data_IF_925540389776
#
_entry.id   IF_925540389776
#
_cell.length_a   1.000
_cell.length_b   1.000
_cell.length_c   1.000
_cell.angle_alpha   90.00
_cell.angle_beta   90.00
_cell.angle_gamma   90.00
#
_symmetry.space_group_name_H-M   'P 1'
#
loop_
_entity.id
_entity.type
_entity.pdbx_description
1 polymer ?
#
# COMPACT_ATOMS: atom_id res chain seq x y z
N UNK A 1 -8.39 16.92 -9.55
CA UNK A 1 -7.70 15.93 -10.47
C UNK A 1 -9.11 15.07 -10.66
N UNK A 2 -9.60 14.98 -11.51
CA UNK A 2 -10.72 13.76 -11.74
C UNK A 2 -11.15 12.24 -10.63
N UNK A 3 -11.89 11.64 -10.66
CA UNK A 3 -12.23 10.57 -10.46
C UNK A 3 -11.16 9.07 -11.06
N UNK A 4 -11.28 9.42 -12.24
CA UNK A 4 -10.20 8.29 -13.15
C UNK A 4 -8.89 8.61 -12.35
N UNK A 5 -8.72 10.02 -12.85
CA UNK A 5 -7.09 9.55 -12.32
C UNK A 5 -7.02 9.17 -10.80
N UNK A 6 -7.56 9.42 -10.33
CA UNK A 6 -7.65 9.33 -8.41
C UNK A 6 -7.89 7.44 -8.61
N UNK A 7 -8.46 7.27 -9.44
CA UNK A 7 -8.47 5.48 -9.07
C UNK A 7 -7.47 4.95 -9.52
N UNK A 8 -6.57 5.40 -11.31
CA UNK A 8 -5.54 5.06 -11.30
C UNK A 8 -4.35 4.87 -10.77
N UNK A 9 -4.23 6.11 -9.61
CA UNK A 9 -2.93 6.44 -8.57
C UNK A 9 -3.48 5.71 -7.44
N UNK A 10 -4.60 5.15 -7.35
CA UNK A 10 -5.15 4.52 -5.80
C UNK A 10 -4.42 2.70 -6.38
N UNK A 11 -4.82 2.17 -7.75
CA UNK A 11 -4.58 1.31 -7.75
C UNK A 11 -3.02 1.25 -8.13
N UNK A 12 -1.94 1.71 -9.27
CA UNK A 12 -0.70 1.69 -9.11
C UNK A 12 -0.24 1.75 -7.67
N UNK A 13 -0.55 2.54 -6.71
CA UNK A 13 0.39 2.73 -5.49
C UNK A 13 -0.19 1.04 -4.70
N UNK A 14 -1.56 0.46 -4.64
CA UNK A 14 -2.00 -0.82 -4.08
C UNK A 14 -1.25 -1.92 -4.80
N UNK A 15 -1.36 -2.15 -6.23
CA UNK A 15 -0.17 -2.95 -6.86
C UNK A 15 1.17 -2.77 -6.90
N UNK A 16 2.10 -1.68 -6.27
CA UNK A 16 3.16 -1.38 -5.61
C UNK A 16 3.54 -2.05 -4.58
N UNK A 17 2.46 -2.01 -3.87
CA UNK A 17 2.63 -2.67 -2.43
C UNK A 17 2.57 -3.64 -2.33
N UNK A 18 1.53 -4.50 -3.20
CA UNK A 18 1.29 -5.79 -3.43
C UNK A 18 2.59 -6.77 -3.74
N UNK A 19 3.36 -6.05 -5.22
CA UNK A 19 4.17 -6.15 -5.28
C UNK A 19 5.67 -6.52 -4.13
N UNK A 20 5.73 -5.45 -4.00
CA UNK A 20 6.90 -5.73 -2.97
C UNK A 20 6.34 -6.69 -1.55
N UNK A 21 5.26 -6.56 -1.09
CA UNK A 21 4.99 -7.27 0.08
C UNK A 21 5.16 -9.17 -0.60
N UNK A 22 4.25 -9.32 -1.96
CA UNK A 22 4.92 -10.45 -2.46
C UNK A 22 6.28 -11.07 -2.59
N UNK A 23 6.95 -10.20 -3.18
CA UNK A 23 8.36 -10.62 -2.91
C UNK A 23 9.55 -10.89 -1.59
N UNK A 24 8.83 -10.20 -0.90
CA UNK A 24 9.22 -10.15 0.38
C UNK A 24 8.38 -11.35 1.30
N UNK A 25 7.22 -12.00 0.66
CA UNK A 25 6.97 -13.28 1.23
C UNK A 25 6.06 -12.82 2.42
N UNK A 26 5.66 -11.77 2.48
CA UNK A 26 4.88 -11.22 3.32
C UNK A 26 3.47 -11.54 3.22
N UNK A 27 2.53 -12.35 4.01
CA UNK A 27 0.91 -12.01 4.31
C UNK A 27 0.79 -10.71 4.03
N UNK A 28 -0.75 -10.19 4.04
CA UNK A 28 -1.37 -9.36 4.07
C UNK A 28 -1.68 -8.97 5.51
N UNK A 29 -2.07 -9.99 6.10
CA UNK A 29 -1.82 -9.93 7.51
C UNK A 29 -0.85 -9.48 8.23
N UNK A 30 -0.15 -10.12 8.02
CA UNK A 30 1.40 -9.55 8.50
C UNK A 30 1.98 -8.25 8.21
N UNK A 31 1.64 -7.66 6.63
CA UNK A 31 1.76 -6.22 7.07
C UNK A 31 1.44 -5.50 7.19
N UNK A 32 -0.56 -5.95 7.97
CA UNK A 32 -1.47 -4.68 8.94
C UNK A 32 -0.88 -4.83 10.07
N UNK A 33 -0.02 -5.84 10.64
CA UNK A 33 0.26 -5.70 11.85
C UNK A 33 1.10 -4.91 11.85
N UNK A 34 2.42 -5.09 11.00
CA UNK A 34 3.59 -4.15 11.17
C UNK A 34 3.47 -2.65 10.75
N UNK A 35 2.24 -2.50 10.27
CA UNK A 35 1.98 -1.40 9.70
C UNK A 35 0.86 -0.26 11.15
N UNK A 36 0.26 -0.82 12.42
CA UNK A 36 -0.56 -0.95 13.05
C UNK A 36 -2.06 -1.41 12.55
N UNK A 37 -2.30 -2.04 11.60
CA UNK A 37 -3.78 -2.11 11.15
C UNK A 37 -3.86 -3.35 11.05
N UNK A 38 -4.67 -3.96 9.97
CA UNK A 38 -4.96 -5.45 10.05
C UNK A 38 -5.64 -5.64 8.22
N UNK A 39 -5.74 -7.13 7.88
CA UNK A 39 -5.46 -7.58 6.86
C UNK A 39 -6.60 -7.07 5.88
N UNK A 40 -7.29 -6.50 6.40
CA UNK A 40 -8.75 -5.55 5.59
C UNK A 40 -7.92 -4.44 5.11
N UNK A 41 -7.53 -3.69 5.69
CA UNK A 41 -7.06 -2.70 5.49
C UNK A 41 -6.00 -2.58 3.79
N UNK A 42 -5.38 -3.55 4.02
CA UNK A 42 -3.97 -4.00 3.61
C UNK A 42 -4.81 -4.46 1.93
N UNK A 43 -5.46 -4.93 1.79
CA UNK A 43 -6.35 -5.74 0.78
C UNK A 43 -7.04 -4.36 0.71
N UNK A 44 -7.85 -3.63 1.36
CA UNK A 44 -8.25 -2.56 0.07
C UNK A 44 -7.30 -1.81 -0.45
N UNK A 45 -6.15 -1.49 0.15
CA UNK A 45 -5.12 -0.67 -0.56
C UNK A 45 -4.60 -0.94 -1.96
N UNK A 46 -4.76 -2.75 -1.72
CA UNK A 46 -3.80 -3.30 -2.45
C UNK A 46 -4.88 -3.20 -3.75
N UNK A 47 -6.11 -3.10 -3.70
CA UNK A 47 -7.15 -3.17 -4.61
C UNK A 47 -7.50 -1.99 -5.06
N UNK A 48 -7.07 -0.77 -4.62
CA UNK A 48 -6.86 0.51 -5.06
C UNK A 48 -8.46 1.05 -4.22
N UNK A 49 -8.88 0.58 -3.40
CA UNK A 49 -10.18 1.00 -3.13
C UNK A 49 -10.47 2.40 -2.10
N UNK A 50 -9.17 2.34 -1.42
CA UNK A 50 -9.05 3.64 -0.31
C UNK A 50 -8.13 4.71 -0.59
N UNK A 51 -8.22 5.44 -0.06
CA UNK A 51 -6.92 6.59 0.23
C UNK A 51 -6.57 5.90 1.40
N UNK A 52 -4.57 6.01 1.12
CA UNK A 52 -3.95 6.29 2.23
C UNK A 52 -3.12 7.19 2.76
N UNK A 53 -3.14 7.67 4.24
CA UNK A 53 -2.58 8.58 5.05
C UNK A 53 -1.24 8.99 4.36
N UNK A 54 -0.97 9.77 4.89
CA UNK A 54 0.68 9.94 4.75
C UNK A 54 1.31 9.23 5.59
N UNK A 55 0.76 9.26 6.93
CA UNK A 55 1.20 8.58 7.89
C UNK A 55 1.80 7.34 7.95
N UNK A 56 0.42 6.71 7.26
CA UNK A 56 0.34 5.01 7.05
C UNK A 56 1.31 4.79 5.15
N UNK A 57 1.18 5.41 4.77
CA UNK A 57 2.27 5.20 3.29
C UNK A 57 3.60 5.44 3.53
N UNK A 58 3.98 6.15 4.95
CA UNK A 58 5.41 5.96 5.72
C UNK A 58 5.69 5.06 6.07
N UNK A 59 4.39 4.39 6.98
CA UNK A 59 4.71 3.35 7.69
C UNK A 59 4.83 1.82 6.89
N UNK A 60 4.36 1.82 5.71
CA UNK A 60 4.33 1.18 4.96
C UNK A 60 5.15 0.86 3.86
N UNK A 61 5.80 1.63 3.51
CA UNK A 61 7.62 1.74 3.11
C UNK A 61 8.46 1.29 4.04
N UNK A 62 8.74 2.01 5.26
CA UNK A 62 9.75 1.53 6.31
C UNK A 62 9.37 0.45 6.61
N UNK A 63 8.68 -0.58 6.38
CA UNK A 63 7.84 -1.99 7.11
C UNK A 63 8.60 -2.97 5.42
N UNK A 64 8.39 -2.29 4.66
CA UNK A 64 8.44 -3.12 3.33
C UNK A 64 10.19 -2.33 2.93
N UNK A 65 10.87 -1.82 3.71
CA UNK A 65 12.15 -0.88 3.68
C UNK A 65 12.67 -0.35 2.61
N UNK A 66 11.23 0.10 1.60
CA UNK A 66 11.77 0.57 0.67
C UNK A 66 11.34 2.44 0.74
N UNK A 67 11.52 2.91 -0.19
CA UNK A 67 11.28 4.64 0.13
C UNK A 67 9.79 4.84 -0.76
N UNK A 68 9.42 6.04 -0.30
CA UNK A 68 7.76 6.20 -0.68
C UNK A 68 7.87 6.48 -2.18
N UNK A 69 9.22 6.98 -2.73
CA UNK A 69 9.04 7.39 -4.01
C UNK A 69 9.26 5.87 -5.07
N UNK A 70 9.02 4.94 -4.58
CA UNK A 70 9.47 3.86 -5.15
C UNK A 70 7.76 3.06 -5.05
N UNK A 71 7.34 3.61 -4.29
CA UNK A 71 5.69 3.13 -4.24
C UNK A 71 4.59 3.85 -4.88
N UNK A 72 5.07 5.12 -5.33
CA UNK A 72 3.99 6.19 -5.98
C UNK A 72 4.31 7.01 -7.51
N UNK A 73 5.65 5.87 -7.46
CA UNK A 73 5.80 6.12 -9.07
C UNK A 73 4.37 6.52 -10.63
#
# INVERSE_FOLDING_TARGET
MDDVELNKRRKRLGNAVRVERVEQRLSQERLGRMVGTNQTYISLLEAGEINVTSNKLCRIAEALEVEVSDLVR
#
